data_IF_387117701922
#
_entry.id   IF_387117701922
#
_cell.length_a   1.000
_cell.length_b   1.000
_cell.length_c   1.000
_cell.angle_alpha   90.00
_cell.angle_beta   90.00
_cell.angle_gamma   90.00
#
_symmetry.space_group_name_H-M   'P 1'
#
loop_
_entity.id
_entity.type
_entity.pdbx_description
1 polymer ?
#
# COMPACT_ATOMS: atom_id res chain seq x y z
N UNK A 1 -84.26 2.91 36.21
CA UNK A 1 -84.28 3.40 35.04
C UNK A 1 -82.74 3.72 34.38
N UNK A 2 -81.89 3.24 34.10
CA UNK A 2 -80.29 3.64 34.03
C UNK A 2 -80.25 3.52 32.04
N UNK A 3 -79.49 4.65 31.43
CA UNK A 3 -79.34 5.12 30.68
C UNK A 3 -78.17 3.79 30.49
N UNK A 4 -78.46 3.27 28.98
CA UNK A 4 -77.80 2.68 28.64
C UNK A 4 -76.84 3.51 27.12
N UNK A 5 -75.44 4.03 27.38
CA UNK A 5 -74.59 4.67 26.68
C UNK A 5 -74.22 4.01 25.65
N UNK A 6 -74.91 4.43 24.31
CA UNK A 6 -74.06 3.13 22.90
C UNK A 6 -72.92 4.00 23.08
N UNK A 7 -71.53 3.29 22.92
CA UNK A 7 -69.91 3.58 22.45
C UNK A 7 -70.22 2.95 21.02
N UNK A 8 -70.63 3.25 20.26
CA UNK A 8 -70.68 3.60 19.04
C UNK A 8 -69.81 3.72 17.92
N UNK A 9 -68.44 4.45 18.88
CA UNK A 9 -67.43 4.87 18.10
C UNK A 9 -66.11 4.28 18.41
N UNK A 10 -65.51 3.47 17.52
CA UNK A 10 -63.90 2.98 17.04
C UNK A 10 -64.36 1.79 16.52
N UNK A 11 -64.03 2.28 15.20
CA UNK A 11 -63.22 1.23 14.08
C UNK A 11 -62.96 1.63 12.79
N UNK A 12 -63.50 2.92 12.68
CA UNK A 12 -63.02 3.95 11.34
C UNK A 12 -61.50 4.53 12.03
N UNK A 13 -60.68 3.49 11.80
CA UNK A 13 -59.21 4.00 11.69
C UNK A 13 -58.24 3.60 10.59
N UNK A 14 -58.38 4.20 9.65
CA UNK A 14 -57.16 4.14 8.29
C UNK A 14 -57.05 2.83 7.78
N UNK A 15 -57.97 3.14 6.52
CA UNK A 15 -58.17 2.25 5.49
C UNK A 15 -56.53 1.72 4.95
N UNK A 16 -55.85 2.83 4.66
CA UNK A 16 -54.45 3.29 4.22
C UNK A 16 -53.30 2.41 4.79
N UNK A 17 -53.64 1.56 6.46
CA UNK A 17 -52.48 0.77 6.78
C UNK A 17 -52.86 -0.38 6.28
N UNK A 18 -52.79 -0.61 4.78
CA UNK A 18 -52.63 -2.30 4.65
C UNK A 18 -51.19 -2.43 4.24
N UNK A 19 -49.93 -2.88 5.37
CA UNK A 19 -48.72 -3.41 4.99
C UNK A 19 -49.31 -4.87 4.37
N UNK A 20 -48.43 -4.24 3.22
CA UNK A 20 -47.68 -5.70 2.19
C UNK A 20 -47.67 -7.25 2.86
N UNK A 21 -47.81 -8.11 2.95
CA UNK A 21 -47.41 -9.18 3.41
C UNK A 21 -45.64 -8.87 2.86
N UNK A 22 -45.66 -8.76 1.34
CA UNK A 22 -44.18 -9.22 1.24
C UNK A 22 -43.64 -6.95 0.95
N UNK A 23 -42.62 -7.13 2.12
CA UNK A 23 -42.10 -5.51 1.68
C UNK A 23 -41.11 -6.43 0.73
N UNK A 24 -41.26 -5.13 -0.02
CA UNK A 24 -39.84 -5.55 -1.71
C UNK A 24 -38.71 -5.46 -0.83
N UNK A 25 -37.41 -5.83 -1.66
CA UNK A 25 -36.29 -6.03 -1.13
C UNK A 25 -36.23 -4.37 -1.36
N UNK A 26 -35.77 -4.39 -0.56
CA UNK A 26 -34.48 -3.18 -0.22
C UNK A 26 -33.25 -3.15 -1.40
N UNK A 27 -33.51 -2.32 -2.38
CA UNK A 27 -32.83 -1.51 -3.19
C UNK A 27 -31.79 -0.74 -2.72
N UNK A 28 -30.47 -0.62 -2.48
CA UNK A 28 -29.69 -0.90 -2.93
C UNK A 28 -29.04 -2.43 -2.68
N UNK A 29 -28.51 -3.13 -3.95
CA UNK A 29 -27.38 -4.45 -3.07
C UNK A 29 -26.03 -4.15 -2.47
N UNK A 30 -26.22 -4.26 -1.12
CA UNK A 30 -24.94 -4.05 -0.44
C UNK A 30 -23.45 -5.32 -1.12
N UNK A 31 -24.42 -6.33 -1.28
CA UNK A 31 -23.30 -7.26 -1.55
C UNK A 31 -21.99 -7.23 -1.97
N UNK A 32 -21.92 -5.85 -3.15
CA UNK A 32 -20.50 -5.81 -3.59
C UNK A 32 -20.03 -5.16 -2.09
N UNK A 33 -20.14 -4.88 -1.14
CA UNK A 33 -19.47 -3.75 -0.14
C UNK A 33 -19.32 -5.16 0.93
N UNK A 34 -19.79 -5.87 0.85
CA UNK A 34 -19.83 -7.40 2.23
C UNK A 34 -18.57 -7.55 1.82
N UNK A 35 -17.90 -7.10 3.37
CA UNK A 35 -16.16 -8.11 3.89
C UNK A 35 -16.71 -9.53 3.31
N UNK A 36 -16.09 -10.14 2.59
CA UNK A 36 -15.71 -11.50 2.08
C UNK A 36 -15.27 -12.25 4.08
N UNK A 37 -15.56 -13.20 3.90
CA UNK A 37 -14.84 -14.28 5.29
C UNK A 37 -13.49 -14.81 5.19
N UNK A 38 -12.76 -14.84 3.89
CA UNK A 38 -11.77 -15.72 3.78
C UNK A 38 -10.67 -14.46 3.91
N UNK A 39 -9.15 -15.17 4.71
CA UNK A 39 -8.31 -14.45 5.28
C UNK A 39 -7.93 -13.83 3.42
N UNK A 40 -7.49 -14.38 2.83
CA UNK A 40 -7.08 -14.24 1.89
C UNK A 40 -7.86 -13.03 0.90
N UNK A 41 -9.16 -13.52 0.63
CA UNK A 41 -10.33 -12.18 0.16
C UNK A 41 -10.37 -11.44 0.63
N UNK A 42 -9.84 -11.33 2.27
CA UNK A 42 -9.81 -10.04 3.28
C UNK A 42 -8.24 -9.12 2.96
N UNK A 43 -7.70 -9.91 2.43
CA UNK A 43 -6.40 -9.03 1.95
C UNK A 43 -6.45 -8.43 0.62
N UNK A 44 -7.08 -8.96 -0.08
CA UNK A 44 -6.70 -8.78 -1.64
C UNK A 44 -8.01 -7.49 -1.51
N UNK A 45 -9.26 -7.89 -1.11
CA UNK A 45 -10.47 -6.54 -0.43
C UNK A 45 -10.05 -5.45 0.13
N UNK A 46 -9.20 -5.39 1.02
CA UNK A 46 -8.89 -4.26 1.79
C UNK A 46 -7.74 -3.59 0.51
N UNK A 47 -6.73 -4.67 -0.36
CA UNK A 47 -6.21 -3.54 -1.03
C UNK A 47 -6.94 -2.91 -2.60
N UNK A 48 -7.97 -4.12 -2.81
CA UNK A 48 -8.54 -3.28 -3.81
C UNK A 48 -9.56 -1.73 -3.09
N UNK A 49 -9.98 -1.91 -1.70
CA UNK A 49 -10.96 -0.73 -1.38
C UNK A 49 -9.66 0.60 -1.31
N UNK A 50 -8.88 0.43 -0.92
CA UNK A 50 -7.51 1.29 -0.45
C UNK A 50 -7.61 1.90 -2.18
N UNK A 51 -6.95 0.92 -3.11
CA UNK A 51 -6.62 1.86 -4.42
C UNK A 51 -8.13 2.70 -4.86
N UNK A 52 -9.81 1.90 -4.16
CA UNK A 52 -10.62 2.72 -5.26
C UNK A 52 -10.41 3.77 -3.96
N UNK A 53 -10.49 3.85 -2.98
CA UNK A 53 -10.33 5.17 -2.32
C UNK A 53 -9.32 6.32 -2.78
N UNK A 54 -7.83 5.60 -2.65
CA UNK A 54 -7.11 6.99 -3.21
C UNK A 54 -6.94 7.09 -4.60
N UNK A 55 -7.43 6.78 -5.21
CA UNK A 55 -7.50 7.32 -7.05
C UNK A 55 -8.87 7.54 -6.94
N UNK A 56 -9.90 8.00 -6.37
CA UNK A 56 -11.31 8.17 -6.39
C UNK A 56 -12.11 7.51 -8.16
N UNK A 57 -11.42 5.98 -8.31
CA UNK A 57 -11.89 5.07 -8.92
C UNK A 57 -13.63 4.87 -9.45
N UNK A 58 -14.64 5.51 -8.55
CA UNK A 58 -15.66 5.45 -8.77
C UNK A 58 -16.21 6.23 -9.99
N UNK A 59 -15.56 7.68 -10.36
CA UNK A 59 -15.67 8.61 -11.46
C UNK A 59 -15.37 8.18 -12.27
N UNK A 60 -14.70 7.08 -13.28
CA UNK A 60 -13.75 6.92 -13.79
C UNK A 60 -14.46 5.82 -15.03
N UNK A 61 -14.36 5.33 -15.91
CA UNK A 61 -14.94 4.39 -16.96
C UNK A 61 -14.03 3.00 -16.61
N UNK A 62 -14.55 2.01 -17.00
CA UNK A 62 -14.33 0.60 -16.49
C UNK A 62 -12.84 0.19 -17.15
N UNK A 63 -12.40 1.07 -18.20
CA UNK A 63 -11.12 0.84 -19.25
C UNK A 63 -10.38 1.74 -18.83
N UNK A 64 -10.55 2.74 -18.53
CA UNK A 64 -9.53 4.06 -17.63
C UNK A 64 -9.08 3.81 -16.40
N UNK A 65 -9.68 3.11 -15.24
CA UNK A 65 -9.31 2.26 -14.20
C UNK A 65 -8.12 1.51 -14.36
N UNK A 66 -8.21 0.43 -15.72
CA UNK A 66 -7.20 -0.07 -15.59
C UNK A 66 -6.08 0.21 -16.31
N UNK A 67 -5.77 1.05 -16.96
CA UNK A 67 -5.06 1.83 -17.30
C UNK A 67 -4.12 2.65 -16.40
N UNK A 68 -4.97 3.67 -15.84
CA UNK A 68 -4.47 4.15 -14.71
C UNK A 68 -3.67 3.30 -12.98
N UNK A 69 -4.22 2.33 -13.18
CA UNK A 69 -3.99 1.36 -12.43
C UNK A 69 -2.72 0.74 -12.84
N UNK A 70 -2.24 0.28 -14.25
CA UNK A 70 -1.04 -0.21 -14.97
C UNK A 70 -0.03 0.57 -14.64
N UNK A 71 0.10 1.97 -14.86
CA UNK A 71 0.72 2.87 -14.99
C UNK A 71 1.54 3.01 -13.76
N UNK A 72 0.47 3.45 -12.66
CA UNK A 72 0.81 3.07 -11.46
C UNK A 72 1.48 2.53 -11.00
N UNK A 73 0.92 1.16 -11.28
CA UNK A 73 2.09 -0.37 -10.81
C UNK A 73 3.46 -0.34 -11.20
N UNK A 74 3.53 0.00 -12.72
CA UNK A 74 4.76 0.39 -13.16
C UNK A 74 5.61 1.61 -12.53
N UNK A 75 5.02 2.52 -12.28
CA UNK A 75 5.59 3.56 -11.35
C UNK A 75 5.94 2.85 -10.19
N UNK A 76 5.11 2.49 -9.38
CA UNK A 76 5.67 2.20 -8.35
C UNK A 76 6.72 0.81 -8.25
N UNK A 77 6.82 0.19 -9.43
CA UNK A 77 7.66 -0.57 -9.28
C UNK A 77 8.76 -0.55 -9.94
N UNK A 78 8.90 0.81 -10.89
CA UNK A 78 10.49 1.32 -10.77
C UNK A 78 10.98 1.92 -9.80
N UNK A 79 9.96 2.55 -9.02
CA UNK A 79 10.56 3.41 -7.95
C UNK A 79 10.97 2.39 -6.79
N UNK A 80 10.65 1.31 -6.72
CA UNK A 80 10.76 0.12 -5.99
C UNK A 80 11.95 -0.13 -6.12
N UNK A 81 12.12 -0.81 -7.81
CA UNK A 81 14.04 -1.17 -7.87
C UNK A 81 14.98 -0.37 -7.85
N UNK A 82 14.49 1.33 -8.24
CA UNK A 82 15.60 2.40 -7.78
C UNK A 82 16.01 2.05 -6.49
N UNK A 83 14.72 1.95 -5.54
CA UNK A 83 15.19 2.29 -4.13
C UNK A 83 16.03 1.07 -3.76
N UNK A 84 15.83 0.31 -3.93
CA UNK A 84 16.60 -1.38 -3.84
C UNK A 84 17.99 -1.06 -4.58
N UNK A 85 18.03 -0.73 -5.85
CA UNK A 85 19.81 -0.74 -6.23
C UNK A 85 20.69 0.72 -5.31
N UNK A 86 19.55 1.66 -5.15
CA UNK A 86 20.35 3.26 -4.47
C UNK A 86 20.54 3.19 -3.17
N UNK A 87 19.79 2.77 -2.52
CA UNK A 87 20.24 2.64 -0.96
C UNK A 87 20.50 1.77 -0.38
N UNK A 88 21.21 0.60 -0.93
CA UNK A 88 22.63 -0.06 -0.12
C UNK A 88 23.81 0.71 -0.78
N UNK A 89 23.72 1.17 -1.73
CA UNK A 89 25.03 2.68 -2.17
C UNK A 89 24.88 3.58 -1.25
N UNK A 90 23.72 4.20 -0.76
CA UNK A 90 23.90 5.27 0.19
C UNK A 90 24.40 4.66 1.74
N UNK A 91 24.04 3.75 1.80
CA UNK A 91 23.99 2.85 3.20
C UNK A 91 25.54 2.97 3.43
N UNK A 92 26.23 2.82 2.62
CA UNK A 92 27.78 2.16 2.14
C UNK A 92 28.79 3.06 2.19
N UNK A 93 28.45 4.65 1.71
CA UNK A 93 29.03 5.50 2.10
C UNK A 93 28.61 6.89 3.42
N UNK A 94 27.60 6.15 3.98
CA UNK A 94 26.88 6.62 5.20
C UNK A 94 27.57 5.87 6.15
N UNK A 95 27.78 4.29 5.95
CA UNK A 95 28.86 3.68 6.89
C UNK A 95 30.13 4.15 6.62
N UNK A 96 31.09 4.47 5.87
CA UNK A 96 32.25 4.87 5.43
C UNK A 96 32.40 5.72 6.30
N UNK A 97 31.54 7.10 6.36
CA UNK A 97 32.05 8.38 7.14
C UNK A 97 31.50 7.91 8.19
N UNK A 98 30.75 7.21 9.09
CA UNK A 98 30.32 6.71 10.44
C UNK A 98 31.46 6.45 11.36
N UNK A 99 32.13 5.48 10.26
CA UNK A 99 33.41 4.70 10.78
C UNK A 99 34.35 5.52 11.01
N UNK A 100 34.66 6.62 10.19
CA UNK A 100 35.84 7.49 9.75
C UNK A 100 35.32 8.17 11.22
N UNK A 101 34.52 8.89 11.61
CA UNK A 101 33.71 9.56 12.78
C UNK A 101 33.89 8.98 14.10
N UNK A 102 33.71 7.71 14.06
CA UNK A 102 33.10 7.30 15.21
C UNK A 102 34.90 6.25 15.66
N UNK A 103 35.47 6.04 14.95
CA UNK A 103 36.76 4.86 14.98
C UNK A 103 37.55 5.73 14.83
N UNK A 104 37.78 6.78 13.77
CA UNK A 104 38.88 7.56 13.44
C UNK A 104 39.81 6.96 12.96
N UNK A 105 39.54 5.87 12.02
CA UNK A 105 40.41 4.88 11.61
C UNK A 105 40.47 4.98 9.71
N UNK A 106 40.94 5.06 9.00
CA UNK A 106 40.44 5.58 7.63
C UNK A 106 40.03 4.13 7.01
N UNK A 107 38.88 3.72 6.61
CA UNK A 107 38.30 2.13 6.45
C UNK A 107 38.86 1.44 5.46
N UNK A 108 39.55 2.32 4.61
CA UNK A 108 39.89 2.08 3.33
C UNK A 108 41.11 1.10 3.16
N UNK A 109 42.20 1.10 4.94
CA UNK A 109 43.08 0.79 5.48
C UNK A 109 42.73 -0.85 5.60
N UNK A 110 41.57 -0.70 6.68
CA UNK A 110 40.96 -2.07 7.31
C UNK A 110 39.99 -2.89 6.29
N UNK A 111 39.58 -2.39 5.14
CA UNK A 111 39.05 -3.59 4.21
C UNK A 111 40.13 -3.81 3.43
N UNK A 112 41.29 -3.26 3.22
CA UNK A 112 42.27 -4.05 2.02
C UNK A 112 43.03 -4.97 2.75
N UNK A 113 43.29 -4.87 4.76
CA UNK A 113 43.45 -5.53 6.01
C UNK A 113 42.64 -7.09 5.82
N UNK A 114 41.42 -7.02 5.19
CA UNK A 114 40.35 -7.56 5.90
C UNK A 114 40.23 -8.66 4.18
N UNK A 115 40.55 -7.96 3.17
CA UNK A 115 40.88 -9.13 2.24
C UNK A 115 42.06 -9.61 2.04
N UNK A 116 43.44 -8.89 2.21
CA UNK A 116 44.60 -9.79 2.25
C UNK A 116 44.04 -11.08 3.51
N UNK A 117 43.58 -10.72 4.03
CA UNK A 117 43.38 -11.99 5.56
C UNK A 117 42.47 -12.71 4.80
N UNK A 118 41.30 -12.81 4.21
CA UNK A 118 40.58 -13.51 3.62
C UNK A 118 41.27 -14.40 2.18
N UNK A 119 42.50 -13.86 1.58
CA UNK A 119 42.79 -14.25 0.76
C UNK A 119 42.38 -14.24 -0.55
N UNK A 120 41.81 -13.24 -0.98
CA UNK A 120 40.90 -12.98 -2.18
C UNK A 120 41.83 -11.60 -2.63
N UNK A 121 42.44 -11.65 -3.76
CA UNK A 121 43.44 -10.61 -4.14
C UNK A 121 42.37 -9.90 -4.30
N UNK A 122 42.88 -8.30 -3.88
CA UNK A 122 41.55 -7.20 -4.05
C UNK A 122 41.85 -6.70 -5.26
N UNK A 123 41.01 -6.19 -5.71
CA UNK A 123 40.39 -5.98 -7.24
C UNK A 123 41.16 -4.56 -7.12
N UNK A 124 42.64 -4.85 -8.00
CA UNK A 124 43.12 -3.63 -8.04
C UNK A 124 43.02 -2.49 -9.62
N UNK A 125 41.70 -2.04 -9.57
CA UNK A 125 40.61 -1.22 -10.46
C UNK A 125 40.49 0.27 -9.96
N UNK A 126 41.70 0.88 -9.20
CA UNK A 126 41.96 2.19 -8.62
C UNK A 126 43.24 2.85 -9.07
N UNK A 127 42.96 3.02 -10.48
CA UNK A 127 44.06 3.61 -11.35
C UNK A 127 44.51 4.89 -10.85
N UNK A 128 45.58 4.79 -9.59
CA UNK A 128 46.32 5.74 -9.48
C UNK A 128 47.49 6.06 -10.35
N UNK A 129 47.29 7.17 -11.49
CA UNK A 129 48.41 7.53 -12.23
C UNK A 129 49.30 7.88 -12.04
N UNK A 130 50.57 7.20 -12.48
CA UNK A 130 51.86 7.52 -11.85
C UNK A 130 52.53 7.83 -12.87
N UNK A 131 52.00 9.24 -13.16
CA UNK A 131 52.78 10.20 -13.91
C UNK A 131 54.08 10.76 -12.97
N UNK A 132 54.69 10.26 -14.28
CA UNK A 132 56.60 10.15 -14.33
C UNK A 132 56.57 11.46 -13.82
N UNK A 133 58.16 11.36 -12.93
CA UNK A 133 59.27 12.14 -12.92
C UNK A 133 60.39 11.75 -12.39
N UNK A 134 61.08 11.20 -13.22
CA UNK A 134 62.47 10.90 -12.58
C UNK A 134 63.31 12.00 -13.52
N UNK A 135 63.92 12.39 -12.31
CA UNK A 135 65.09 13.40 -12.17
C UNK A 135 66.37 12.73 -11.83
#
# INVERSE_FOLDING_TARGET
MIMHRDRGGASNVAAYRVVPAQIPHPKPDHSFTRRPKSKLALFWWKRRIWIESTFALTVYEPWEKVVVLTVFAILCTAIMIVFFRFLPRQLILMRKRSIYYLWGEDPDVNDTMLWQHLGLTAPTDVGYNAGGMRL
#
